data_IF_642403092055
#
_entry.id   IF_642403092055
#
_cell.length_a   1.000
_cell.length_b   1.000
_cell.length_c   1.000
_cell.angle_alpha   90.00
_cell.angle_beta   90.00
_cell.angle_gamma   90.00
#
_symmetry.space_group_name_H-M   'P 1'
#
loop_
_entity.id
_entity.type
_entity.pdbx_description
1 polymer ?
#
# COMPACT_ATOMS: atom_id res chain seq x y z
N UNK A 1 17.37 0.90 24.45
CA UNK A 1 15.72 -0.01 24.28
C UNK A 1 15.31 0.07 23.22
N UNK A 2 15.55 -0.45 22.05
CA UNK A 2 15.22 -0.21 20.40
C UNK A 2 13.62 -0.61 20.73
N UNK A 3 12.41 0.38 20.29
CA UNK A 3 11.35 0.92 20.09
C UNK A 3 10.99 0.45 18.92
N UNK A 4 10.36 -0.59 18.70
CA UNK A 4 9.65 -1.41 16.97
C UNK A 4 9.63 0.19 16.37
N UNK A 5 9.58 0.31 15.32
CA UNK A 5 8.92 0.88 14.63
C UNK A 5 7.56 1.03 14.99
N UNK A 6 6.44 1.55 15.38
CA UNK A 6 4.75 2.29 15.78
C UNK A 6 4.55 2.05 14.06
N UNK A 7 3.79 1.16 13.52
CA UNK A 7 3.47 1.00 12.34
C UNK A 7 2.74 2.42 11.45
N UNK A 8 2.74 3.27 10.67
CA UNK A 8 2.37 4.37 10.07
C UNK A 8 1.06 4.05 10.53
N UNK A 9 0.32 5.39 11.47
CA UNK A 9 -0.96 5.08 12.00
C UNK A 9 -2.25 5.25 10.59
N UNK A 10 -2.76 3.98 10.44
CA UNK A 10 -3.81 4.06 9.57
C UNK A 10 -4.56 4.16 10.20
N UNK A 11 -5.48 5.14 11.28
CA UNK A 11 -6.15 6.08 12.02
C UNK A 11 -6.83 6.91 10.94
N UNK A 12 -6.15 7.78 10.51
CA UNK A 12 -6.59 8.46 9.52
C UNK A 12 -7.24 7.88 8.17
N UNK A 13 -7.51 6.27 7.86
CA UNK A 13 -7.52 5.84 6.81
C UNK A 13 -9.08 5.21 6.95
N UNK A 14 -8.67 4.02 8.08
CA UNK A 14 -9.55 3.56 9.00
C UNK A 14 -11.44 4.40 9.29
N UNK A 15 -11.25 5.37 9.45
CA UNK A 15 -12.18 5.81 9.87
C UNK A 15 -13.16 6.50 8.65
N UNK A 16 -12.55 7.11 7.43
CA UNK A 16 -13.31 7.49 6.32
C UNK A 16 -13.81 6.16 5.58
N UNK A 17 -12.95 4.86 6.01
CA UNK A 17 -13.58 3.56 4.85
C UNK A 17 -14.82 3.34 5.39
N UNK A 18 -14.80 3.66 7.05
CA UNK A 18 -16.06 3.02 8.13
C UNK A 18 -17.34 3.79 7.97
N UNK A 19 -17.56 5.35 7.02
CA UNK A 19 -18.12 6.38 6.97
C UNK A 19 -18.72 6.37 5.68
N UNK A 20 -18.37 5.49 4.52
CA UNK A 20 -19.38 5.63 3.04
C UNK A 20 -19.68 4.31 2.47
N UNK A 21 -21.16 4.73 1.87
CA UNK A 21 -21.74 3.69 1.06
C UNK A 21 -20.92 2.59 0.85
N UNK A 22 -21.57 1.58 0.95
CA UNK A 22 -21.06 0.51 0.11
C UNK A 22 -20.49 0.51 -1.62
N UNK A 23 -19.17 1.21 -1.61
CA UNK A 23 -18.73 1.07 -2.99
C UNK A 23 -19.42 -0.81 -3.69
N UNK A 24 -19.16 -0.54 -5.01
CA UNK A 24 -19.89 -1.50 -5.55
C UNK A 24 -19.07 -1.71 -6.51
N UNK A 25 -18.23 -3.04 -5.98
CA UNK A 25 -17.15 -3.66 -6.79
C UNK A 25 -17.34 -4.64 -7.32
N UNK A 26 -17.02 -5.02 -8.81
CA UNK A 26 -17.20 -6.65 -9.12
C UNK A 26 -16.16 -7.60 -8.89
N UNK A 27 -15.79 -8.79 -8.92
CA UNK A 27 -14.65 -9.42 -9.19
C UNK A 27 -14.22 -8.89 -10.85
N UNK A 28 -13.14 -8.81 -10.85
CA UNK A 28 -12.33 -8.50 -11.96
C UNK A 28 -11.58 -9.79 -12.58
N UNK A 29 -12.12 -10.19 -13.89
CA UNK A 29 -11.47 -11.85 -14.46
C UNK A 29 -9.99 -11.35 -14.87
N UNK A 30 -8.88 -12.14 -14.52
CA UNK A 30 -7.85 -12.17 -14.23
C UNK A 30 -7.48 -11.09 -15.71
N UNK A 31 -6.15 -10.19 -15.20
CA UNK A 31 -6.10 -9.47 -16.41
C UNK A 31 -6.71 -8.74 -17.07
N UNK A 32 -7.65 -8.40 -16.77
CA UNK A 32 -8.81 -7.47 -16.91
C UNK A 32 -8.47 -5.87 -16.91
N UNK A 33 -8.76 -4.84 -18.04
CA UNK A 33 -7.98 -3.72 -17.63
C UNK A 33 -9.14 -2.88 -16.55
N UNK A 34 -8.16 -2.22 -15.54
CA UNK A 34 -8.59 -1.07 -14.69
C UNK A 34 -9.21 0.10 -15.14
N UNK A 35 -10.48 0.22 -14.95
CA UNK A 35 -10.87 1.74 -15.86
C UNK A 35 -10.03 2.71 -14.90
N UNK A 36 -9.89 4.28 -15.72
CA UNK A 36 -9.23 4.83 -15.09
C UNK A 36 -10.31 5.95 -14.29
N UNK A 37 -9.82 6.29 -12.72
CA UNK A 37 -10.25 6.72 -11.51
C UNK A 37 -9.69 8.06 -11.50
N UNK A 38 -10.60 8.93 -10.57
CA UNK A 38 -10.29 10.55 -10.42
C UNK A 38 -10.02 10.11 -8.82
N UNK A 39 -8.61 10.93 -8.26
CA UNK A 39 -8.01 10.86 -7.38
C UNK A 39 -8.71 11.63 -6.16
N UNK A 40 -8.78 11.53 -5.03
CA UNK A 40 -8.78 10.27 -4.50
C UNK A 40 -9.05 8.85 -4.60
N UNK A 41 -8.56 8.02 -4.47
CA UNK A 41 -9.15 6.40 -4.90
C UNK A 41 -8.20 4.91 -4.15
N UNK A 42 -7.46 5.33 -3.64
CA UNK A 42 -6.08 4.34 -3.23
C UNK A 42 -7.38 4.29 -1.43
N UNK A 43 -7.54 5.06 -0.62
CA UNK A 43 -7.87 4.75 0.77
C UNK A 43 -9.20 5.39 1.25
N UNK A 44 -9.54 6.88 0.03
CA UNK A 44 -10.91 7.76 0.25
C UNK A 44 -10.89 8.25 -1.00
N UNK A 45 -12.00 8.45 -1.21
CA UNK A 45 -12.38 9.73 -2.30
C UNK A 45 -13.13 10.66 -2.04
N UNK A 46 -13.38 11.54 -3.29
CA UNK A 46 -13.79 12.52 -2.70
C UNK A 46 -15.00 12.54 -2.15
N UNK A 47 -16.14 11.73 -2.64
CA UNK A 47 -17.26 11.77 -2.17
C UNK A 47 -17.37 11.38 -0.47
N UNK A 48 -16.17 10.30 -0.35
CA UNK A 48 -16.21 9.54 1.16
C UNK A 48 -15.50 11.10 2.01
N UNK A 49 -14.95 12.34 1.51
CA UNK A 49 -14.50 13.29 2.45
C UNK A 49 -15.49 14.35 2.41
N UNK A 50 -16.22 14.32 1.15
CA UNK A 50 -16.89 15.28 1.35
C UNK A 50 -18.48 14.71 2.38
N UNK A 51 -19.11 13.61 2.06
CA UNK A 51 -19.80 12.90 3.25
C UNK A 51 -19.07 12.82 4.84
N UNK A 52 -17.85 12.63 4.85
CA UNK A 52 -17.30 12.88 6.38
C UNK A 52 -17.53 14.49 7.17
N UNK A 53 -17.44 15.53 5.85
CA UNK A 53 -17.81 16.93 6.70
C UNK A 53 -18.84 16.78 6.77
N UNK A 54 -19.73 16.08 6.00
CA UNK A 54 -21.75 16.57 6.19
C UNK A 54 -21.67 15.36 7.50
N UNK A 55 -20.98 14.81 7.55
CA UNK A 55 -21.36 14.13 8.85
C UNK A 55 -20.97 14.71 10.02
N UNK A 56 -19.78 15.49 10.02
CA UNK A 56 -18.90 16.00 11.16
C UNK A 56 -19.89 17.11 11.79
N UNK A 57 -20.60 17.94 10.86
CA UNK A 57 -22.24 18.84 11.41
C UNK A 57 -22.92 17.96 12.60
N UNK A 58 -23.24 17.23 12.67
CA UNK A 58 -24.05 16.06 13.43
C UNK A 58 -23.63 15.17 14.39
N UNK A 59 -22.54 14.78 14.25
CA UNK A 59 -21.52 13.77 14.94
C UNK A 59 -20.35 14.29 15.36
N UNK A 60 -20.32 15.41 16.70
CA UNK A 60 -19.26 16.02 17.11
C UNK A 60 -18.03 15.05 17.64
N UNK A 61 -18.12 13.43 17.52
CA UNK A 61 -17.00 12.97 17.54
C UNK A 61 -16.28 12.74 16.15
N UNK A 62 -16.94 13.31 15.01
CA UNK A 62 -16.27 13.50 13.79
C UNK A 62 -15.49 14.60 13.28
N UNK A 63 -15.98 15.89 14.13
CA UNK A 63 -15.51 16.79 13.96
C UNK A 63 -14.55 16.84 14.77
N UNK A 64 -14.43 16.90 15.92
CA UNK A 64 -12.98 16.48 17.03
C UNK A 64 -11.82 15.42 15.98
N UNK A 65 -12.52 14.74 15.32
CA UNK A 65 -11.41 13.60 14.84
C UNK A 65 -10.62 14.73 13.62
N UNK A 66 -11.50 15.22 12.97
CA UNK A 66 -11.29 16.51 12.11
C UNK A 66 -10.12 17.74 11.84
N UNK A 67 -10.84 17.90 13.36
CA UNK A 67 -10.17 19.04 13.93
C UNK A 67 -8.46 18.52 15.00
N UNK A 68 -8.45 17.15 14.83
CA UNK A 68 -7.33 16.83 15.76
C UNK A 68 -6.32 16.53 14.39
N UNK A 69 -6.82 16.00 13.02
CA UNK A 69 -5.78 16.00 11.90
C UNK A 69 -5.57 17.21 11.57
N UNK A 70 -6.11 18.11 11.26
CA UNK A 70 -5.99 19.29 10.69
C UNK A 70 -4.68 20.47 12.03
N UNK A 71 -5.14 19.92 13.31
CA UNK A 71 -3.86 20.39 13.91
C UNK A 71 -3.01 19.87 14.31
N UNK A 72 -3.21 18.27 14.17
CA UNK A 72 -1.24 17.70 13.90
C UNK A 72 -0.96 18.12 12.29
N UNK A 73 -1.59 18.49 11.21
CA UNK A 73 -0.80 19.05 10.17
C UNK A 73 -0.39 20.00 9.93
N UNK A 74 -0.67 20.95 10.99
CA UNK A 74 -0.04 22.31 11.18
C UNK A 74 1.21 21.86 12.09
N UNK A 75 1.31 21.53 12.61
CA UNK A 75 2.89 21.08 13.52
C UNK A 75 3.93 20.38 12.64
N UNK A 76 3.15 19.95 11.25
CA UNK A 76 3.87 19.25 10.40
C UNK A 76 4.58 20.69 9.31
N UNK A 77 4.03 21.05 9.20
CA UNK A 77 4.03 22.68 8.01
C UNK A 77 5.26 23.04 8.74
N UNK A 78 6.15 22.62 9.50
CA UNK A 78 7.52 23.39 9.87
C UNK A 78 8.57 21.93 9.68
N UNK A 79 8.35 20.99 9.25
CA UNK A 79 9.20 19.66 8.67
C UNK A 79 10.30 20.50 7.73
N UNK A 80 11.55 20.16 8.25
CA UNK A 80 12.87 20.27 7.33
C UNK A 80 13.33 19.42 6.28
N UNK A 81 12.68 19.75 4.98
CA UNK A 81 13.56 19.22 4.30
C UNK A 81 14.40 19.74 3.15
N UNK A 82 15.52 20.63 3.99
CA UNK A 82 16.43 20.46 3.41
C UNK A 82 17.14 19.11 3.25
N UNK A 83 17.47 18.78 3.60
CA UNK A 83 18.19 17.23 3.72
C UNK A 83 17.44 16.05 3.95
N UNK A 84 17.19 15.15 3.22
CA UNK A 84 16.61 13.99 3.62
C UNK A 84 16.98 12.92 4.69
N UNK A 85 16.25 11.92 5.79
CA UNK A 85 16.90 11.13 6.29
C UNK A 85 18.15 10.52 5.68
N UNK A 86 18.95 10.54 6.49
CA UNK A 86 20.04 9.23 6.21
C UNK A 86 19.30 7.79 6.08
N UNK A 87 19.86 7.05 5.00
CA UNK A 87 19.14 5.48 4.72
C UNK A 87 19.69 4.75 5.92
N UNK A 88 17.94 3.44 6.51
CA UNK A 88 17.58 3.24 7.58
C UNK A 88 17.37 4.01 8.98
N UNK A 89 16.76 5.39 8.73
CA UNK A 89 16.37 6.29 9.66
C UNK A 89 14.85 6.37 9.33
N UNK A 90 14.26 5.95 10.51
CA UNK A 90 12.76 5.80 11.23
C UNK A 90 12.30 7.50 11.07
N UNK A 91 13.28 8.57 10.40
CA UNK A 91 12.00 9.58 9.91
C UNK A 91 11.71 9.90 8.18
N UNK A 92 12.38 8.55 7.95
CA UNK A 92 11.80 8.48 6.48
C UNK A 92 10.11 8.07 6.36
N UNK A 93 9.71 7.24 7.57
CA UNK A 93 8.70 6.90 7.73
C UNK A 93 7.61 8.14 8.52
N UNK A 94 7.93 8.77 9.35
CA UNK A 94 7.50 10.10 9.95
C UNK A 94 7.18 11.15 8.71
N UNK A 95 8.19 11.57 7.87
CA UNK A 95 7.81 11.94 6.67
C UNK A 95 7.12 11.88 5.90
N UNK A 96 6.67 10.31 5.17
CA UNK A 96 5.81 9.54 4.78
C UNK A 96 4.45 10.08 5.46
N UNK A 97 4.15 9.42 6.73
CA UNK A 97 3.17 9.69 7.36
C UNK A 97 2.72 11.44 7.17
N UNK A 98 3.63 12.20 7.79
CA UNK A 98 4.09 13.19 7.58
C UNK A 98 2.79 13.73 6.49
N UNK A 99 3.98 13.63 5.37
CA UNK A 99 2.62 13.96 3.94
C UNK A 99 1.78 13.58 3.17
N UNK A 100 0.59 12.31 4.00
CA UNK A 100 -0.03 11.69 4.34
C UNK A 100 -0.88 12.68 4.91
N UNK A 101 -1.12 12.65 6.14
CA UNK A 101 -1.50 13.93 7.11
C UNK A 101 -2.08 14.98 6.45
N UNK A 102 -0.67 15.61 6.07
CA UNK A 102 -1.10 16.60 5.19
C UNK A 102 -2.18 16.97 4.15
N UNK A 103 -2.12 15.45 2.97
CA UNK A 103 -3.30 14.88 1.95
C UNK A 103 -4.19 15.21 2.69
N UNK A 104 -4.31 14.50 4.24
CA UNK A 104 -5.94 14.79 4.87
C UNK A 104 -6.30 15.97 5.17
N UNK A 105 -5.50 17.08 5.46
CA UNK A 105 -6.01 18.18 5.93
C UNK A 105 -6.24 18.90 4.92
N UNK A 106 -5.67 19.01 3.73
CA UNK A 106 -5.78 19.76 2.16
C UNK A 106 -7.32 19.41 2.16
N UNK A 107 -8.00 18.34 1.86
CA UNK A 107 -8.98 17.61 1.50
C UNK A 107 -9.82 18.16 2.35
N UNK A 108 -9.69 18.11 3.86
CA UNK A 108 -10.76 18.22 4.58
C UNK A 108 -10.71 20.13 4.84
N UNK A 109 -9.64 20.62 4.98
CA UNK A 109 -10.29 22.31 4.92
C UNK A 109 -10.34 22.64 3.82
N UNK A 110 -9.39 22.48 2.61
CA UNK A 110 -9.35 23.12 1.34
C UNK A 110 -8.10 24.38 1.16
N UNK A 111 -7.61 24.39 2.30
CA UNK A 111 -6.09 24.98 2.54
C UNK A 111 -4.96 24.70 1.68
N UNK A 112 -4.63 25.16 0.74
CA UNK A 112 -3.46 25.15 -0.37
C UNK A 112 -2.10 25.34 0.46
N UNK A 113 -1.73 25.42 1.68
CA UNK A 113 -0.69 25.07 2.30
C UNK A 113 -0.20 23.50 3.04
N UNK A 114 -0.94 23.06 3.08
CA UNK A 114 -1.23 21.91 3.23
C UNK A 114 -0.71 20.87 2.54
N UNK A 115 -1.37 20.94 1.24
CA UNK A 115 -1.28 20.82 0.06
C UNK A 115 -0.06 20.80 -0.33
N UNK A 116 0.72 21.83 -0.33
CA UNK A 116 1.70 22.31 -0.86
C UNK A 116 3.45 21.78 -0.50
N UNK A 117 3.14 21.52 1.23
CA UNK A 117 3.93 20.93 2.29
C UNK A 117 4.07 19.47 1.72
N UNK A 118 2.66 18.88 1.50
CA UNK A 118 2.85 17.55 1.41
C UNK A 118 3.77 16.84 -0.61
N UNK A 119 3.36 17.79 -1.18
CA UNK A 119 3.84 18.07 -2.62
C UNK A 119 5.46 18.44 -2.13
N UNK A 120 5.84 19.02 -1.44
CA UNK A 120 7.15 19.51 -1.13
C UNK A 120 7.96 18.29 -0.44
N UNK A 121 7.74 17.29 0.32
CA UNK A 121 7.98 16.14 0.78
C UNK A 121 7.76 15.64 -0.55
N UNK A 122 6.89 14.52 -1.23
CA UNK A 122 6.72 13.61 -2.00
C UNK A 122 8.03 13.84 -3.13
N UNK A 123 7.83 15.81 -3.74
CA UNK A 123 8.67 16.06 -5.05
C UNK A 123 10.23 15.64 -4.31
N UNK A 124 10.61 16.23 -3.12
CA UNK A 124 12.16 16.09 -2.30
C UNK A 124 12.55 14.29 -2.70
N UNK A 125 11.77 13.26 -1.85
CA UNK A 125 12.07 12.11 -2.41
C UNK A 125 12.05 11.69 -3.87
N UNK A 126 11.01 12.11 -5.19
CA UNK A 126 11.50 11.74 -5.96
C UNK A 126 12.57 12.80 -6.71
N UNK A 127 13.18 13.53 -5.82
CA UNK A 127 14.49 14.10 -6.38
C UNK A 127 16.00 13.51 -5.92
N UNK A 128 15.69 13.40 -4.53
CA UNK A 128 16.46 12.38 -4.02
C UNK A 128 17.01 11.14 -4.45
N UNK A 129 15.80 10.28 -4.44
CA UNK A 129 15.74 8.24 -4.80
C UNK A 129 16.73 8.23 -5.56
N UNK A 130 16.96 8.84 -7.12
CA UNK A 130 17.47 8.20 -7.94
C UNK A 130 19.51 8.87 -7.64
N UNK A 131 19.61 9.38 -6.55
CA UNK A 131 20.95 9.42 -6.19
C UNK A 131 20.95 8.53 -5.33
N UNK A 132 20.28 7.63 -4.44
CA UNK A 132 20.65 6.01 -3.77
C UNK A 132 20.99 5.49 -4.79
N UNK A 133 22.22 4.42 -4.73
CA UNK A 133 22.57 3.43 -5.75
C UNK A 133 21.49 2.31 -4.99
N UNK A 134 21.09 1.71 -5.54
CA UNK A 134 20.00 0.44 -5.56
C UNK A 134 20.78 -0.74 -5.00
N UNK A 135 20.51 -1.02 -4.15
CA UNK A 135 20.68 -2.41 -3.71
C UNK A 135 19.88 -3.49 -3.71
N UNK A 136 19.68 -4.92 -3.82
CA UNK A 136 19.29 -6.05 -4.35
C UNK A 136 17.85 -5.65 -3.77
N UNK A 137 17.89 -5.16 -2.37
CA UNK A 137 17.10 -5.08 -1.11
C UNK A 137 16.13 -3.72 -0.68
N UNK A 138 16.36 -2.43 -1.16
CA UNK A 138 15.93 -1.59 -1.12
C UNK A 138 17.16 -0.10 -1.27
N UNK A 139 16.12 0.71 -1.47
CA UNK A 139 17.00 2.67 -1.86
C UNK A 139 17.44 2.88 -0.38
N UNK A 140 15.90 3.50 0.19
CA UNK A 140 16.52 3.72 1.63
C UNK A 140 16.22 3.22 2.99
N UNK A 141 15.76 1.97 2.45
CA UNK A 141 16.18 1.00 3.75
C UNK A 141 16.94 -0.61 3.69
N UNK A 142 17.09 -1.07 4.28
CA UNK A 142 18.09 -2.29 4.10
C UNK A 142 17.67 -3.29 3.51
N UNK A 143 15.91 -3.54 3.81
CA UNK A 143 15.45 -4.63 3.37
C UNK A 143 14.01 -4.09 2.60
N UNK A 144 13.69 -4.77 1.75
CA UNK A 144 12.15 -4.51 0.75
C UNK A 144 10.89 -4.34 1.61
N UNK A 145 10.76 -4.87 2.42
CA UNK A 145 9.34 -5.03 3.71
C UNK A 145 9.14 -3.05 4.22
N UNK A 146 10.44 -2.85 4.74
CA UNK A 146 10.47 -1.36 5.73
C UNK A 146 10.27 -0.44 4.32
N UNK A 147 10.72 -0.87 2.99
CA UNK A 147 10.68 0.09 2.01
C UNK A 147 9.12 -0.02 1.40
N UNK A 148 8.41 -1.18 1.25
CA UNK A 148 6.82 -1.24 1.00
C UNK A 148 5.66 -0.77 1.77
N UNK A 149 6.24 -0.95 3.41
CA UNK A 149 5.81 -0.43 4.69
C UNK A 149 5.18 1.22 4.11
N UNK A 150 6.49 2.01 3.49
CA UNK A 150 6.76 3.32 3.88
C UNK A 150 6.45 3.71 2.40
N UNK A 151 6.72 2.83 1.24
CA UNK A 151 6.21 2.73 -0.31
C UNK A 151 4.26 3.26 -0.21
N UNK A 152 3.34 1.85 0.90
CA UNK A 152 2.08 2.03 0.83
C UNK A 152 1.34 3.57 1.48
N UNK A 153 2.47 4.24 2.69
CA UNK A 153 1.80 5.57 2.98
C UNK A 153 2.14 7.03 1.79
N UNK A 154 3.39 6.56 1.13
CA UNK A 154 3.46 7.06 0.09
C UNK A 154 2.61 7.38 -1.17
N UNK A 155 2.60 6.50 -1.48
CA UNK A 155 1.58 6.54 -2.73
C UNK A 155 0.02 6.90 -2.41
N UNK A 156 -0.40 6.41 -0.98
CA UNK A 156 -1.65 7.72 -0.79
C UNK A 156 -1.37 8.88 -0.08
N UNK A 157 -0.45 9.31 0.12
CA UNK A 157 -0.14 10.68 0.12
C UNK A 157 -0.14 11.32 -1.49
N UNK A 158 1.04 10.39 -1.88
CA UNK A 158 0.31 11.05 -3.40
C UNK A 158 -1.15 11.24 -4.02
N UNK A 159 -1.61 10.19 -3.68
CA UNK A 159 -3.45 9.92 -4.00
C UNK A 159 -4.03 11.43 -3.59
N UNK A 160 -3.78 11.93 -2.54
CA UNK A 160 -3.90 12.93 -1.88
C UNK A 160 -3.66 14.04 -2.19
N UNK A 161 -2.17 14.16 -2.42
CA UNK A 161 -1.63 15.49 -2.96
C UNK A 161 -2.17 15.61 -4.34
N UNK A 162 -2.59 14.58 -4.91
CA UNK A 162 -2.93 14.46 -6.92
C UNK A 162 -4.53 15.37 -6.42
N UNK A 163 -5.33 14.48 -5.70
CA UNK A 163 -6.61 15.55 -5.49
C UNK A 163 -6.85 16.80 -5.08
N UNK A 164 -5.57 17.13 -4.22
CA UNK A 164 -6.07 18.32 -3.98
C UNK A 164 -5.65 19.71 -5.27
N UNK A 165 -5.38 18.73 -6.26
CA UNK A 165 -5.20 19.83 -7.98
C UNK A 165 -3.72 20.79 -7.74
N UNK A 166 -2.94 20.76 -6.34
CA UNK A 166 -1.80 21.36 -6.63
C UNK A 166 -0.26 21.00 -7.42
N UNK A 167 -0.79 19.83 -7.77
CA UNK A 167 0.18 18.83 -8.41
C UNK A 167 0.33 18.66 -9.87
N UNK A 168 0.66 19.45 -10.51
CA UNK A 168 0.92 19.85 -12.00
C UNK A 168 1.47 18.03 -12.82
N UNK A 169 0.85 17.94 -14.14
CA UNK A 169 1.34 17.06 -14.68
C UNK A 169 2.57 16.66 -14.95
N UNK A 170 3.50 17.41 -14.85
CA UNK A 170 4.99 17.55 -15.14
C UNK A 170 5.57 16.81 -13.40
N UNK A 171 5.01 17.34 -12.30
CA UNK A 171 5.26 16.80 -11.08
C UNK A 171 4.46 15.18 -10.98
N UNK A 172 3.53 14.85 -11.79
CA UNK A 172 3.08 14.16 -11.20
C UNK A 172 3.71 12.25 -12.39
N UNK A 173 4.12 12.95 -13.52
CA UNK A 173 5.39 11.84 -14.19
C UNK A 173 6.74 12.01 -13.46
N UNK A 174 7.44 12.64 -12.73
CA UNK A 174 8.26 13.26 -12.24
C UNK A 174 8.13 12.22 -10.75
N UNK A 175 6.87 12.36 -9.86
CA UNK A 175 6.95 11.17 -8.77
C UNK A 175 6.83 9.59 -9.45
N UNK A 176 6.14 9.34 -10.63
CA UNK A 176 6.00 8.47 -11.43
C UNK A 176 6.99 7.22 -11.45
N UNK A 177 7.63 8.24 -11.92
CA UNK A 177 9.04 8.12 -12.86
C UNK A 177 10.53 7.78 -11.90
N UNK A 178 10.52 8.52 -10.75
CA UNK A 178 11.78 8.94 -9.75
C UNK A 178 11.31 8.19 -8.80
N UNK A 179 10.52 8.22 -8.10
CA UNK A 179 9.40 7.49 -6.82
C UNK A 179 9.08 6.33 -6.42
N UNK A 180 7.92 6.49 -7.64
CA UNK A 180 6.36 5.27 -7.21
C UNK A 180 7.09 3.74 -7.83
N UNK A 181 7.48 4.11 -9.46
CA UNK A 181 7.62 2.65 -10.31
C UNK A 181 9.17 2.29 -9.61
N UNK A 182 10.27 3.54 -9.41
CA UNK A 182 11.31 2.57 -9.15
C UNK A 182 11.65 1.67 -7.95
N UNK A 183 11.08 2.47 -6.79
CA UNK A 183 10.53 1.85 -5.54
C UNK A 183 9.52 0.51 -5.60
N UNK A 184 9.00 0.46 -6.75
CA UNK A 184 7.62 -0.70 -6.61
C UNK A 184 8.75 -1.59 -7.60
N UNK A 185 9.23 -1.42 -8.35
CA UNK A 185 10.15 -2.44 -8.99
C UNK A 185 11.28 -2.97 -8.25
N UNK A 186 11.57 -2.18 -7.46
CA UNK A 186 12.51 -2.71 -6.48
C UNK A 186 11.90 -3.82 -5.60
N UNK A 187 11.04 -3.34 -5.27
CA UNK A 187 10.01 -4.33 -3.98
C UNK A 187 9.89 -5.79 -5.11
N UNK A 188 9.37 -5.76 -6.44
CA UNK A 188 9.27 -6.67 -7.39
C UNK A 188 10.09 -7.54 -7.42
N UNK A 189 11.37 -7.52 -6.89
CA UNK A 189 12.94 -8.00 -7.17
C UNK A 189 12.73 -9.21 -6.17
N UNK A 190 12.54 -8.80 -4.92
CA UNK A 190 12.61 -9.54 -3.40
C UNK A 190 12.09 -10.53 -3.92
N UNK A 191 12.49 -11.87 -4.22
CA UNK A 191 12.26 -13.40 -4.26
C UNK A 191 13.37 -14.06 -3.04
N UNK A 192 13.41 -13.30 -2.00
CA UNK A 192 13.87 -14.03 -0.83
C UNK A 192 13.15 -15.31 -0.49
N UNK A 193 13.64 -16.31 -0.39
CA UNK A 193 13.18 -17.61 -0.62
C UNK A 193 13.41 -19.05 -1.27
N UNK A 194 13.92 -18.49 -2.81
CA UNK A 194 15.08 -19.39 -3.93
C UNK A 194 13.38 -19.98 -4.69
N UNK A 195 13.26 -21.02 -5.52
CA UNK A 195 12.48 -21.78 -6.30
C UNK A 195 11.38 -22.31 -5.80
N UNK A 196 11.53 -22.61 -4.41
CA UNK A 196 11.03 -23.57 -3.16
C UNK A 196 10.22 -23.46 -2.03
N UNK A 197 9.34 -23.68 -1.87
CA UNK A 197 8.66 -23.86 -0.84
C UNK A 197 7.80 -22.54 -0.19
N UNK A 198 7.35 -22.85 1.02
CA UNK A 198 7.05 -21.35 1.99
C UNK A 198 7.84 -20.29 2.18
N UNK A 199 9.28 -20.54 1.36
CA UNK A 199 9.90 -19.15 1.47
C UNK A 199 9.62 -17.84 0.82
N UNK A 200 8.75 -18.05 -0.04
CA UNK A 200 7.79 -17.16 -0.66
C UNK A 200 6.78 -16.09 -0.12
N UNK A 201 6.10 -17.20 0.95
CA UNK A 201 4.74 -16.98 1.68
C UNK A 201 5.05 -16.53 2.87
N UNK A 202 5.41 -15.39 3.46
CA UNK A 202 5.07 -14.61 4.18
C UNK A 202 4.99 -13.42 4.41
N UNK A 203 5.00 -12.89 6.37
CA UNK A 203 4.01 -11.27 5.67
C UNK A 203 4.83 -10.32 4.84
N UNK A 204 6.03 -10.49 4.45
CA UNK A 204 6.73 -9.63 3.51
C UNK A 204 5.90 -9.67 2.03
N UNK A 205 5.11 -10.47 1.60
CA UNK A 205 4.57 -10.92 0.61
C UNK A 205 2.95 -10.11 0.18
N UNK A 206 2.56 -10.10 1.59
CA UNK A 206 1.42 -8.94 2.11
C UNK A 206 1.75 -7.54 1.39
N UNK A 207 2.74 -7.06 1.94
CA UNK A 207 3.26 -5.72 2.07
C UNK A 207 3.83 -5.31 0.69
N UNK A 208 4.57 -6.51 -0.53
CA UNK A 208 4.62 -6.11 -1.20
C UNK A 208 3.52 -5.91 -2.11
N UNK A 209 2.38 -7.19 -2.60
CA UNK A 209 1.13 -6.92 -3.03
C UNK A 209 0.50 -5.33 -2.75
N UNK A 210 0.55 -5.44 -1.46
CA UNK A 210 -0.37 -4.17 -0.96
C UNK A 210 0.46 -2.79 -1.76
N UNK A 211 1.85 -2.38 -1.19
CA UNK A 211 2.60 -1.18 -2.19
C UNK A 211 2.60 -0.96 -3.60
N UNK A 212 3.32 -2.50 -4.11
CA UNK A 212 3.04 -2.48 -5.50
C UNK A 212 1.43 -2.04 -6.24
N UNK A 213 0.53 -2.84 -5.39
CA UNK A 213 -1.01 -2.43 -6.19
C UNK A 213 -1.26 -1.17 -5.80
N UNK A 214 -0.87 -0.80 -4.45
CA UNK A 214 -1.08 0.86 -4.32
C UNK A 214 -0.38 1.59 -5.44
N UNK A 215 0.60 1.20 -5.64
CA UNK A 215 1.10 1.74 -7.28
C UNK A 215 0.26 1.80 -8.40
N UNK A 216 0.20 0.64 -8.99
CA UNK A 216 -0.60 0.27 -9.31
C UNK A 216 -2.02 0.82 -10.10
N UNK A 217 -2.50 0.85 -8.97
CA UNK A 217 -3.74 1.85 -8.87
C UNK A 217 -4.27 3.15 -8.76
N UNK A 218 -2.87 3.68 -8.60
CA UNK A 218 -2.70 5.12 -7.94
C UNK A 218 -2.19 5.81 -9.34
N UNK A 219 -1.40 4.83 -9.99
CA UNK A 219 -0.69 5.34 -11.75
C UNK A 219 -1.94 4.49 -12.43
N UNK A 220 -2.94 3.87 -12.53
CA UNK A 220 -3.67 3.28 -13.14
C UNK A 220 -2.94 2.17 -14.11
N UNK A 221 -1.96 1.94 -13.84
CA UNK A 221 -0.68 1.05 -14.20
C UNK A 221 -1.10 -0.58 -14.60
N UNK A 222 -1.93 -1.12 -15.35
CA UNK A 222 -1.98 -2.36 -15.10
C UNK A 222 -1.10 -3.49 -15.02
N UNK A 223 0.50 -3.47 -14.93
CA UNK A 223 1.61 -3.92 -15.26
C UNK A 223 1.69 -4.55 -13.55
N UNK A 224 1.40 -3.41 -12.79
CA UNK A 224 1.76 -2.89 -11.51
C UNK A 224 0.76 -3.88 -10.60
N UNK A 225 -0.72 -3.57 -11.27
CA UNK A 225 -1.80 -3.97 -10.73
C UNK A 225 -2.15 -5.94 -11.18
N UNK A 226 -1.69 -6.04 -11.92
CA UNK A 226 -1.55 -8.00 -12.64
C UNK A 226 -0.42 -8.25 -11.22
N UNK A 227 0.76 -8.12 -11.54
CA UNK A 227 1.93 -8.22 -10.66
C UNK A 227 1.50 -8.36 -9.44
N UNK A 228 0.52 -7.31 -8.75
CA UNK A 228 0.33 -7.63 -7.03
C UNK A 228 -1.34 -8.57 -6.72
N UNK A 229 -2.07 -8.35 -8.24
CA UNK A 229 -2.82 -9.27 -7.84
C UNK A 229 -2.74 -10.36 -7.87
N UNK A 230 -1.69 -11.48 -8.81
CA UNK A 230 -1.41 -12.39 -8.93
C UNK A 230 -1.85 -12.89 -10.13
N UNK A 231 -1.90 -11.71 -11.07
CA UNK A 231 -3.08 -12.63 -12.52
C UNK A 231 -2.46 -13.24 -13.63
N UNK A 232 -1.48 -13.06 -13.47
CA UNK A 232 -0.78 -14.05 -14.76
C UNK A 232 0.75 -15.02 -14.38
N UNK A 233 0.38 -16.08 -14.87
CA UNK A 233 1.56 -16.92 -14.25
C UNK A 233 2.81 -16.59 -15.43
N UNK A 234 3.49 -15.36 -15.36
CA UNK A 234 4.67 -15.40 -16.05
C UNK A 234 5.56 -14.72 -15.16
N UNK A 235 6.79 -14.74 -15.80
CA UNK A 235 8.48 -14.26 -15.41
C UNK A 235 8.73 -13.03 -16.30
N UNK A 236 9.01 -11.74 -15.75
CA UNK A 236 9.58 -10.34 -16.53
C UNK A 236 10.68 -10.28 -16.12
N UNK A 237 11.77 -9.90 -16.87
CA UNK A 237 13.10 -9.02 -17.33
C UNK A 237 12.85 -7.66 -15.88
N UNK A 238 13.32 -7.16 -15.32
CA UNK A 238 13.23 -5.86 -15.10
C UNK A 238 14.44 -4.94 -16.22
N UNK A 239 13.64 -3.99 -16.25
CA UNK A 239 14.66 -2.58 -17.53
C UNK A 239 16.00 -3.04 -17.50
N UNK A 240 16.33 -3.14 -15.83
CA UNK A 240 18.10 -3.00 -16.03
C UNK A 240 18.61 -4.38 -15.98
N UNK A 241 18.08 -5.65 -16.35
CA UNK A 241 18.31 -6.71 -16.22
C UNK A 241 18.83 -7.41 -15.16
N UNK A 242 18.75 -6.78 -13.80
CA UNK A 242 18.99 -7.42 -13.04
C UNK A 242 17.82 -7.91 -11.85
N UNK A 243 17.48 -9.23 -11.93
CA UNK A 243 16.94 -10.21 -11.06
C UNK A 243 15.02 -10.65 -12.26
N UNK A 244 14.15 -10.46 -11.46
CA UNK A 244 13.25 -11.12 -12.32
C UNK A 244 12.24 -10.42 -11.35
N UNK A 245 10.94 -10.26 -12.15
CA UNK A 245 9.89 -10.12 -11.87
C UNK A 245 8.78 -11.52 -11.89
N UNK A 246 8.12 -12.00 -10.65
CA UNK A 246 7.25 -12.81 -10.84
C UNK A 246 5.69 -12.93 -10.65
N UNK A 247 5.24 -12.93 -11.82
CA UNK A 247 3.87 -12.24 -11.15
C UNK A 247 2.89 -13.73 -10.61
N UNK A 248 3.11 -15.03 -10.37
CA UNK A 248 2.84 -15.69 -9.59
C UNK A 248 2.24 -15.47 -8.52
N UNK A 249 2.94 -14.97 -8.06
CA UNK A 249 2.72 -14.78 -6.41
C UNK A 249 1.80 -13.72 -5.95
N UNK A 250 1.39 -13.18 -6.36
CA UNK A 250 0.41 -11.97 -5.72
C UNK A 250 -0.70 -12.31 -4.85
N UNK A 251 -1.54 -11.47 -4.85
CA UNK A 251 -2.62 -11.44 -3.64
C UNK A 251 -3.44 -12.76 -3.91
N UNK A 252 -3.71 -13.07 -4.21
CA UNK A 252 -4.48 -14.53 -4.86
C UNK A 252 -3.62 -15.53 -4.15
N UNK A 253 -2.32 -15.38 -5.04
CA UNK A 253 -1.85 -16.62 -4.16
C UNK A 253 -1.58 -16.22 -2.51
N UNK A 254 -1.54 -15.26 -1.79
CA UNK A 254 -1.31 -14.99 -0.79
C UNK A 254 -2.75 -15.66 0.17
N UNK A 255 -3.93 -15.65 -0.75
CA UNK A 255 -4.97 -16.10 0.12
C UNK A 255 -5.03 -17.36 -0.08
N UNK A 256 -4.51 -17.93 -1.52
CA UNK A 256 -4.82 -19.49 -1.51
C UNK A 256 -3.73 -19.94 -0.39
N UNK A 257 -2.66 -19.73 -0.07
CA UNK A 257 -1.54 -20.42 1.02
C UNK A 257 -1.40 -19.98 2.18
N UNK A 258 -1.55 -18.89 2.19
CA UNK A 258 -1.58 -18.46 4.17
C UNK A 258 -2.26 -18.14 4.54
N UNK A 259 -3.53 -17.75 4.01
CA UNK A 259 -4.78 -17.43 4.36
C UNK A 259 -5.44 -18.86 5.12
N UNK A 260 -5.32 -19.16 6.20
CA UNK A 260 -6.33 -20.52 6.50
C UNK A 260 -7.60 -20.71 6.17
N UNK A 261 -8.16 -22.14 6.53
CA UNK A 261 -9.64 -22.04 6.57
C UNK A 261 -10.47 -21.19 7.87
N UNK A 262 -9.79 -20.51 8.57
CA UNK A 262 -10.60 -19.77 9.77
C UNK A 262 -10.04 -18.58 9.68
N UNK A 263 -9.60 -18.11 8.65
CA UNK A 263 -9.17 -16.61 8.15
C UNK A 263 -7.65 -16.68 9.01
N UNK A 264 -7.04 -17.16 9.99
CA UNK A 264 -5.63 -16.97 10.39
C UNK A 264 -5.01 -17.04 9.52
N UNK A 265 -3.61 -16.04 9.71
CA UNK A 265 -2.90 -16.31 9.19
C UNK A 265 -1.50 -17.00 9.47
N UNK A 266 -0.87 -18.00 8.13
CA UNK A 266 -0.47 -19.06 8.87
C UNK A 266 0.63 -19.32 9.31
N UNK A 267 1.66 -17.77 9.77
CA UNK A 267 2.69 -17.93 10.53
C UNK A 267 1.76 -17.69 12.58
N UNK A 268 0.39 -17.86 12.73
CA UNK A 268 -0.41 -18.16 13.79
C UNK A 268 0.24 -17.53 15.28
N UNK A 269 0.77 -16.16 14.30
CA UNK A 269 0.90 -15.11 15.31
C UNK A 269 0.39 -14.05 15.17
N UNK A 270 -0.73 -13.63 16.19
CA UNK A 270 -1.69 -12.80 16.44
C UNK A 270 -0.79 -11.12 16.13
N UNK A 271 0.69 -10.84 16.30
CA UNK A 271 0.97 -10.02 15.94
C UNK A 271 1.24 -9.98 14.42
N UNK A 272 1.72 -10.99 14.22
CA UNK A 272 2.10 -11.39 12.54
C UNK A 272 0.56 -11.08 11.16
N UNK A 273 -0.43 -11.86 12.31
CA UNK A 273 -1.72 -11.79 11.95
C UNK A 273 -2.31 -10.22 11.46
N UNK A 274 -2.31 -9.74 12.51
CA UNK A 274 -2.78 -8.70 12.26
C UNK A 274 -1.46 -7.37 11.20
N UNK A 275 -0.62 -7.85 11.39
CA UNK A 275 0.44 -7.08 10.35
C UNK A 275 0.20 -7.05 8.83
N UNK A 276 -0.35 -8.19 8.41
CA UNK A 276 -0.65 -8.98 7.62
C UNK A 276 -1.95 -8.16 6.85
N UNK A 277 -2.77 -8.22 8.09
CA UNK A 277 -4.59 -7.70 7.86
C UNK A 277 -4.45 -6.41 7.57
N UNK A 278 -3.48 -5.31 8.11
CA UNK A 278 -2.76 -4.29 7.43
C UNK A 278 -2.62 -3.98 6.27
N UNK A 279 -1.75 -4.94 5.68
CA UNK A 279 -1.06 -4.82 3.92
C UNK A 279 -2.39 -4.89 3.42
N UNK A 280 -3.04 -5.67 3.79
CA UNK A 280 -4.12 -6.60 2.97
C UNK A 280 -5.78 -5.87 2.65
N UNK A 281 -5.63 -4.52 3.89
CA UNK A 281 -6.67 -3.94 3.97
C UNK A 281 -6.29 -2.90 2.97
N UNK A 282 -5.00 -2.61 3.13
CA UNK A 282 -4.67 -0.93 1.77
C UNK A 282 -5.10 -1.63 0.54
N UNK A 283 -4.39 -2.97 0.35
CA UNK A 283 -4.68 -3.51 -1.17
C UNK A 283 -6.21 -3.80 -1.42
N UNK A 284 -6.57 -4.15 -0.46
CA UNK A 284 -8.27 -4.06 -0.86
C UNK A 284 -8.86 -2.81 -0.99
N UNK A 285 -9.08 -2.10 -0.03
CA UNK A 285 -9.23 -0.57 0.01
C UNK A 285 -8.97 0.16 -1.47
N UNK A 286 -7.90 0.11 -1.67
CA UNK A 286 -7.45 0.48 -3.07
C UNK A 286 -8.48 0.07 -4.30
N UNK A 287 -8.18 -1.49 -4.15
CA UNK A 287 -8.72 -2.29 -5.33
C UNK A 287 -10.45 -2.08 -5.51
N UNK A 288 -10.91 -1.87 -4.36
CA UNK A 288 -12.51 -1.63 -4.26
C UNK A 288 -12.78 0.01 -4.59
N UNK A 289 -11.82 1.16 -4.06
CA UNK A 289 -12.12 2.18 -4.79
C UNK A 289 -12.02 2.41 -6.93
N UNK A 290 -10.80 1.37 -7.15
CA UNK A 290 -10.89 1.17 -8.18
C UNK A 290 -11.51 0.48 -8.91
N UNK A 291 -12.82 -0.24 -8.54
CA UNK A 291 -13.87 -0.88 -9.33
C UNK A 291 -13.30 -2.55 -9.14
N UNK A 292 -12.80 -2.88 -8.05
CA UNK A 292 -11.95 -4.39 -8.34
C UNK A 292 -12.02 -4.91 -6.79
N UNK A 293 -13.53 -6.31 -7.00
CA UNK A 293 -13.45 -6.66 -5.78
C UNK A 293 -12.21 -7.46 -4.72
N UNK A 294 -12.05 -7.54 -4.33
CA UNK A 294 -11.03 -8.45 -3.42
C UNK A 294 -11.66 -8.74 -2.41
N UNK A 295 -12.36 -8.12 -1.61
CA UNK A 295 -13.12 -8.46 -0.09
C UNK A 295 -14.13 -9.52 -0.10
N UNK A 296 -14.64 -10.10 -1.14
CA UNK A 296 -14.90 -10.99 -1.41
C UNK A 296 -14.33 -12.15 -2.72
N UNK A 297 -13.15 -11.79 -2.58
CA UNK A 297 -12.45 -12.92 -4.08
C UNK A 297 -12.18 -13.91 -3.21
N UNK A 298 -12.62 -15.11 -3.82
CA UNK A 298 -12.46 -16.86 -3.54
C UNK A 298 -11.35 -17.26 -4.49
N UNK A 299 -11.01 -18.23 -3.78
CA UNK A 299 -9.64 -18.91 -4.16
C UNK A 299 -9.59 -20.94 -4.41
N UNK A 300 -9.65 -21.29 -5.03
CA UNK A 300 -9.51 -22.87 -5.25
C UNK A 300 -8.19 -23.15 -3.50
N UNK A 301 -8.72 -23.87 -2.73
CA UNK A 301 -7.97 -24.26 -1.74
C UNK A 301 -6.93 -25.47 -2.82
N UNK A 302 -5.78 -25.42 -1.97
CA UNK A 302 -4.63 -25.82 -2.18
C UNK A 302 -3.66 -26.66 -1.24
N UNK A 303 -4.39 -26.67 -0.20
CA UNK A 303 -3.63 -27.74 1.06
C UNK A 303 -2.91 -28.95 0.80
N UNK A 304 -3.18 -29.46 -0.23
CA UNK A 304 -2.69 -31.04 -0.83
C UNK A 304 -0.60 -30.37 -1.53
N UNK A 305 -1.12 -29.33 -1.90
CA UNK A 305 0.29 -29.49 -3.10
C UNK A 305 1.69 -28.66 -3.16
N UNK A 306 1.59 -28.15 -1.65
CA UNK A 306 3.11 -27.56 -0.70
C UNK A 306 3.73 -27.75 0.48
N UNK A 307 2.94 -28.87 1.21
CA UNK A 307 3.32 -28.87 2.55
C UNK A 307 4.64 -30.04 2.89
N UNK A 308 5.78 -29.99 2.07
CA UNK A 308 6.73 -31.01 2.29
C UNK A 308 7.25 -30.87 3.99
N UNK A 309 7.53 -29.59 4.51
CA UNK A 309 8.08 -29.35 5.58
C UNK A 309 7.22 -28.79 7.15
N UNK A 310 5.40 -29.61 6.59
CA UNK A 310 4.74 -29.17 7.81
C UNK A 310 4.53 -30.68 8.80
N UNK A 311 5.29 -31.65 8.74
CA UNK A 311 5.30 -32.29 9.80
C UNK A 311 5.25 -31.87 11.33
N UNK A 312 5.75 -30.69 11.54
CA UNK A 312 5.31 -30.06 13.01
C UNK A 312 4.33 -28.95 13.14
N UNK A 313 3.50 -28.84 12.14
CA UNK A 313 2.31 -27.48 12.17
C UNK A 313 0.75 -28.67 11.75
N UNK A 314 0.05 -28.19 11.96
CA UNK A 314 -1.30 -28.91 12.07
C UNK A 314 -1.46 -28.88 10.64
N UNK A 315 -1.71 -29.57 9.87
CA UNK A 315 -2.46 -29.39 8.36
C UNK A 315 -4.09 -29.14 8.20
N UNK A 316 -4.13 -28.28 7.91
CA UNK A 316 -5.60 -28.11 7.26
C UNK A 316 -5.72 -29.03 6.01
N UNK A 317 -6.95 -29.38 6.43
CA UNK A 317 -7.18 -30.74 5.05
C UNK A 317 -7.81 -29.62 4.37
N UNK A 318 -8.58 -30.39 3.44
CA UNK A 318 -9.21 -29.56 1.92
C UNK A 318 -10.08 -29.38 2.49
N UNK A 319 -10.90 -28.29 2.85
CA UNK A 319 -12.34 -27.92 3.36
C UNK A 319 -12.78 -27.56 2.57
N UNK A 320 -12.37 -26.97 1.18
CA UNK A 320 -13.18 -26.70 0.00
C UNK A 320 -12.57 -24.79 -0.28
N UNK A 321 -12.99 -24.09 -1.26
CA UNK A 321 -12.36 -22.98 -1.55
C UNK A 321 -12.56 -22.38 -0.69
N UNK A 322 -11.42 -20.71 -0.83
CA UNK A 322 -11.32 -19.95 0.34
C UNK A 322 -12.03 -18.69 0.01
N UNK A 323 -12.39 -17.95 0.98
CA UNK A 323 -13.14 -16.60 0.72
C UNK A 323 -12.62 -15.63 1.40
#
# INVERSE_FOLDING_TARGET
>A
MNREPRAPSLAASILAILMSASAQATELPPGAPVPPGKHPRLHVTAEEIAATKERAKRDPWVLDWIERTVHRADTLLTEDLSTLPPKHDNRHSHLASAAEQLGYAALFTGKDVYADKAKQILIRYADELPKYPYKPEAYIYTYSLQEANWLCVMASAADLAFASGRVSEAERKRLADNLLRPVAEGVMRDMRGGDEGHHKCYNFQAWHCAAVGCVGFLLNDQRYIEWALGDAQRKESPPDGKGVFNFGYGFRHLVKHDVRDDGMFWERSPGYHFYVVNATVRLCEAALRSGVGLWGLTVPDDSAENEPSSGNYTLDGDNGPKS
#
